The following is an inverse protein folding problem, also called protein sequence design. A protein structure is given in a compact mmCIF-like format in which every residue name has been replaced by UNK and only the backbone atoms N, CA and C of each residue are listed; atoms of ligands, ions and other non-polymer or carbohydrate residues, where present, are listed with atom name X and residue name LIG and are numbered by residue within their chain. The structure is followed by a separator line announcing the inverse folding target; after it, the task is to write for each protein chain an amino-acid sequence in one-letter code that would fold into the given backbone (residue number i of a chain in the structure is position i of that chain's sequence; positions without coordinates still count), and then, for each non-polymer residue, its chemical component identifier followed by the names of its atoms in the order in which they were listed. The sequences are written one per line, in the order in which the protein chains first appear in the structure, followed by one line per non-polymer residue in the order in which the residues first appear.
data_IF_855265334487
#
_entry.id   IF_855265334487
#
_cell.length_a   1.000
_cell.length_b   1.000
_cell.length_c   1.000
_cell.angle_alpha   90.00
_cell.angle_beta   90.00
_cell.angle_gamma   90.00
#
_symmetry.space_group_name_H-M   'P 1'
#
loop_
_entity.id
_entity.type
_entity.pdbx_description
1 polymer ?
#
# COMPACT_ATOMS: atom_id res chain seq x y z
N UNK A 1 -52.12 -4.45 47.38
CA UNK A 1 -51.51 -5.06 46.35
C UNK A 1 -49.97 -5.59 46.63
N UNK A 2 -49.89 -6.88 47.01
CA UNK A 2 -48.48 -6.96 47.25
C UNK A 2 -47.88 -7.50 46.20
N UNK A 3 -46.73 -6.79 45.97
CA UNK A 3 -45.63 -6.66 44.75
C UNK A 3 -44.64 -8.07 44.66
N UNK A 4 -44.99 -8.88 43.33
CA UNK A 4 -44.31 -10.17 43.44
C UNK A 4 -42.58 -10.37 43.62
N UNK A 5 -42.17 -10.63 44.55
CA UNK A 5 -40.70 -11.32 44.55
C UNK A 5 -40.06 -11.78 43.27
N UNK A 6 -38.88 -11.33 42.98
CA UNK A 6 -38.32 -11.19 42.26
C UNK A 6 -37.46 -12.64 42.21
N UNK A 7 -37.96 -13.90 42.07
CA UNK A 7 -37.32 -15.18 42.75
C UNK A 7 -35.37 -14.81 41.34
N UNK A 8 -34.77 -14.42 42.21
CA UNK A 8 -32.83 -14.43 41.90
C UNK A 8 -32.82 -15.78 41.40
N UNK A 9 -32.85 -16.05 40.10
CA UNK A 9 -32.83 -17.10 39.33
C UNK A 9 -30.76 -17.53 39.82
N UNK A 10 -30.80 -18.58 40.94
CA UNK A 10 -29.65 -19.18 40.58
C UNK A 10 -29.03 -20.05 39.25
N UNK A 11 -28.01 -19.52 39.29
CA UNK A 11 -27.59 -20.57 37.67
C UNK A 11 -27.50 -21.64 37.94
N UNK A 12 -28.65 -22.17 37.38
CA UNK A 12 -29.16 -24.07 37.62
C UNK A 12 -27.65 -24.87 36.68
N UNK A 13 -27.27 -25.67 37.54
CA UNK A 13 -25.98 -26.28 36.84
C UNK A 13 -26.39 -27.20 35.77
N UNK A 14 -26.05 -26.74 34.73
CA UNK A 14 -26.48 -27.15 33.27
C UNK A 14 -25.64 -28.68 32.63
N UNK A 15 -26.54 -29.26 32.63
CA UNK A 15 -25.66 -31.10 32.18
C UNK A 15 -24.45 -30.92 30.95
N UNK A 16 -23.89 -31.36 30.82
CA UNK A 16 -23.10 -31.20 29.54
C UNK A 16 -23.69 -31.17 28.36
N UNK A 17 -24.64 -32.38 28.34
CA UNK A 17 -25.26 -33.01 27.15
C UNK A 17 -26.69 -32.32 26.94
N UNK A 18 -26.93 -31.21 27.74
CA UNK A 18 -28.10 -30.73 27.73
C UNK A 18 -28.20 -29.66 26.34
N UNK A 19 -29.39 -29.73 26.08
CA UNK A 19 -29.31 -28.50 24.66
C UNK A 19 -28.71 -27.01 25.09
N UNK A 20 -29.05 -26.84 26.33
CA UNK A 20 -28.53 -25.26 26.87
C UNK A 20 -27.46 -25.40 27.15
N UNK A 21 -26.36 -26.19 27.14
CA UNK A 21 -25.11 -26.33 27.22
C UNK A 21 -24.68 -26.17 25.59
N UNK A 22 -24.92 -27.31 24.74
CA UNK A 22 -24.96 -27.30 23.16
C UNK A 22 -25.48 -25.66 22.90
N UNK A 23 -26.50 -25.04 23.30
CA UNK A 23 -26.71 -23.60 22.98
C UNK A 23 -25.56 -22.80 23.36
N UNK A 24 -24.88 -22.68 24.74
CA UNK A 24 -23.95 -21.72 24.81
C UNK A 24 -22.53 -21.98 24.51
N UNK A 25 -22.10 -23.25 23.93
CA UNK A 25 -20.67 -23.54 23.24
C UNK A 25 -21.46 -23.29 22.02
N UNK A 26 -22.05 -22.83 21.17
CA UNK A 26 -22.31 -22.25 20.06
C UNK A 26 -22.02 -20.60 19.85
N UNK A 27 -22.58 -20.01 21.00
CA UNK A 27 -23.07 -19.02 21.62
C UNK A 27 -21.64 -18.06 21.63
N UNK A 28 -20.44 -19.13 22.45
CA UNK A 28 -19.31 -19.04 22.63
C UNK A 28 -18.36 -19.21 21.72
N UNK A 29 -18.68 -19.92 20.69
CA UNK A 29 -17.86 -20.16 19.50
C UNK A 29 -18.02 -19.13 19.02
N UNK A 30 -19.18 -18.49 18.26
CA UNK A 30 -19.44 -17.23 17.36
C UNK A 30 -19.08 -16.22 18.05
N UNK A 31 -18.54 -15.61 19.41
CA UNK A 31 -18.24 -14.79 19.75
C UNK A 31 -16.31 -15.09 20.04
N UNK A 32 -16.06 -16.22 19.98
CA UNK A 32 -14.67 -16.67 19.75
C UNK A 32 -14.05 -16.08 17.98
N UNK A 33 -14.86 -16.74 17.35
CA UNK A 33 -14.40 -16.30 15.57
C UNK A 33 -15.00 -14.53 15.75
N UNK A 34 -15.58 -13.95 16.05
CA UNK A 34 -15.75 -12.75 16.09
C UNK A 34 -14.39 -11.57 16.72
N UNK A 35 -14.55 -12.06 17.59
CA UNK A 35 -13.31 -11.49 18.61
C UNK A 35 -11.93 -11.84 18.05
N UNK A 36 -11.57 -13.24 17.29
CA UNK A 36 -10.76 -13.42 16.36
C UNK A 36 -10.77 -12.41 15.02
N UNK A 37 -11.50 -11.98 14.76
CA UNK A 37 -11.39 -11.40 13.21
C UNK A 37 -11.45 -9.85 13.51
N UNK A 38 -11.83 -9.69 14.70
CA UNK A 38 -11.41 -8.29 15.11
C UNK A 38 -9.71 -7.86 15.38
N UNK A 39 -9.37 -8.84 16.42
CA UNK A 39 -7.73 -9.13 16.80
C UNK A 39 -6.97 -9.06 15.11
N UNK A 40 -7.16 -9.74 14.12
CA UNK A 40 -7.07 -9.82 12.86
C UNK A 40 -6.75 -8.41 12.48
N UNK A 41 -7.93 -7.87 12.52
CA UNK A 41 -8.15 -6.31 11.91
C UNK A 41 -7.20 -5.50 12.59
N UNK A 42 -7.41 -5.54 14.06
CA UNK A 42 -6.69 -4.83 15.10
C UNK A 42 -5.04 -5.13 14.14
N UNK A 43 -4.68 -6.06 14.65
CA UNK A 43 -2.87 -6.75 13.94
C UNK A 43 -2.66 -6.23 12.15
N UNK A 44 -3.55 -5.89 11.97
CA UNK A 44 -3.32 -5.33 10.23
C UNK A 44 -2.90 -4.00 10.75
N UNK A 45 -4.06 -3.33 11.01
CA UNK A 45 -3.91 -1.46 11.09
C UNK A 45 -2.85 -1.53 11.84
N UNK A 46 -2.47 -2.18 13.22
CA UNK A 46 -1.51 -1.96 13.75
C UNK A 46 0.07 -1.98 13.14
N UNK A 47 0.25 -3.07 12.28
CA UNK A 47 1.44 -3.16 11.52
C UNK A 47 1.73 -2.31 10.28
N UNK A 48 0.16 -1.68 10.16
CA UNK A 48 0.34 -0.29 9.14
C UNK A 48 0.77 0.66 10.19
N UNK A 49 0.45 0.97 10.98
CA UNK A 49 0.58 2.07 11.99
C UNK A 49 2.07 1.92 12.25
N UNK A 50 2.85 0.62 12.57
CA UNK A 50 4.31 0.78 13.01
C UNK A 50 4.77 1.21 11.93
N UNK A 51 4.70 0.75 10.45
CA UNK A 51 5.24 1.07 9.35
C UNK A 51 5.41 3.18 9.11
N UNK A 52 4.39 3.34 9.51
CA UNK A 52 3.90 4.67 9.24
C UNK A 52 4.66 5.41 10.16
N UNK A 53 4.90 5.08 11.39
CA UNK A 53 5.64 5.37 12.54
C UNK A 53 6.89 5.50 12.37
N UNK A 54 7.45 4.32 11.71
CA UNK A 54 8.82 4.30 11.20
C UNK A 54 9.23 5.13 10.35
N UNK A 55 8.15 5.78 9.16
CA UNK A 55 8.59 6.49 8.62
C UNK A 55 8.12 7.96 8.91
N UNK A 56 7.66 8.18 10.08
CA UNK A 56 7.62 9.59 10.35
C UNK A 56 8.48 10.16 10.92
N UNK A 57 9.25 9.31 12.07
CA UNK A 57 10.23 9.33 12.93
C UNK A 57 11.45 9.58 12.00
N UNK A 58 11.61 8.75 10.46
CA UNK A 58 12.94 9.28 10.14
C UNK A 58 13.00 10.64 8.92
N UNK A 59 11.39 11.43 9.30
CA UNK A 59 11.49 12.32 8.53
C UNK A 59 11.97 13.45 9.06
N UNK A 60 13.23 14.26 8.17
CA UNK A 60 13.23 15.60 8.45
C UNK A 60 12.21 16.58 8.73
N UNK A 61 12.61 17.25 9.64
CA UNK A 61 11.24 18.40 10.44
C UNK A 61 11.67 19.50 9.46
N UNK A 62 12.33 19.93 8.81
CA UNK A 62 12.93 21.14 8.24
C UNK A 62 12.46 21.07 6.79
N UNK A 63 12.48 19.77 5.85
CA UNK A 63 12.18 19.60 4.84
C UNK A 63 10.77 19.85 3.86
N UNK A 64 10.60 20.65 3.35
CA UNK A 64 8.97 21.26 2.82
C UNK A 64 8.31 20.07 1.29
N UNK A 65 9.71 19.26 0.85
CA UNK A 65 9.18 18.25 -0.12
C UNK A 65 10.64 17.52 -0.57
N UNK A 66 10.19 16.35 -0.64
CA UNK A 66 11.15 15.02 -1.05
C UNK A 66 10.98 14.68 -2.43
N UNK A 67 12.19 14.59 -3.07
CA UNK A 67 12.84 13.95 -4.42
C UNK A 67 11.76 12.72 -4.51
N UNK A 68 11.87 12.41 -5.11
CA UNK A 68 11.54 10.90 -5.90
C UNK A 68 12.93 10.12 -5.34
N UNK A 69 14.22 10.38 -5.50
CA UNK A 69 15.56 10.02 -4.81
C UNK A 69 15.34 9.66 -3.57
N UNK A 70 15.24 10.85 -2.85
CA UNK A 70 15.14 11.27 -1.80
C UNK A 70 14.43 9.55 -0.52
N UNK A 71 12.94 10.15 -1.65
CA UNK A 71 11.92 8.43 -0.98
C UNK A 71 12.40 7.58 -1.30
N UNK A 72 12.82 7.23 -2.30
CA UNK A 72 13.55 5.67 -3.17
C UNK A 72 15.08 5.77 -1.52
N UNK A 73 16.10 6.42 -1.34
CA UNK A 73 16.68 6.29 -0.08
C UNK A 73 15.98 6.39 1.52
N UNK A 74 14.89 6.97 1.48
CA UNK A 74 14.51 6.38 2.73
C UNK A 74 13.26 5.23 2.88
N UNK A 75 13.25 4.43 1.55
CA UNK A 75 12.69 3.27 1.61
C UNK A 75 14.11 2.66 1.80
N UNK A 76 15.35 2.21 1.10
CA UNK A 76 16.40 1.63 1.52
C UNK A 76 16.83 1.72 3.07
N UNK A 77 16.45 2.88 4.19
CA UNK A 77 16.93 2.70 5.08
C UNK A 77 15.74 1.95 5.83
N UNK A 78 14.33 1.65 5.20
CA UNK A 78 12.88 1.04 6.03
C UNK A 78 13.78 -0.14 5.60
N UNK A 79 14.01 -0.76 4.52
CA UNK A 79 14.46 -1.94 4.27
C UNK A 79 15.56 -2.33 5.28
N UNK A 80 16.65 -1.85 5.91
CA UNK A 80 17.61 -2.02 6.38
C UNK A 80 17.59 -1.66 7.88
N UNK A 81 16.37 -1.75 8.39
CA UNK A 81 16.22 -1.49 9.88
C UNK A 81 16.16 -2.12 10.63
N UNK A 82 16.82 -3.81 10.34
CA UNK A 82 16.62 -4.71 11.34
C UNK A 82 18.32 -4.99 10.92
N UNK A 83 19.07 -4.49 10.08
CA UNK A 83 20.86 -4.52 10.09
C UNK A 83 21.18 -4.64 11.57
N UNK A 84 21.03 -3.49 12.01
CA UNK A 84 21.53 -3.72 13.73
C UNK A 84 21.39 -5.01 14.22
N UNK A 85 20.04 -5.49 14.35
CA UNK A 85 19.25 -6.39 14.98
C UNK A 85 20.22 -7.47 14.40
N UNK A 86 20.14 -7.96 12.85
CA UNK A 86 20.81 -8.75 12.70
C UNK A 86 22.15 -9.06 12.84
N UNK A 87 22.99 -8.19 13.05
CA UNK A 87 24.64 -8.10 13.41
C UNK A 87 24.77 -8.19 14.79
N UNK A 88 23.98 -8.09 15.50
CA UNK A 88 23.74 -8.09 16.94
C UNK A 88 23.95 -9.97 17.04
N UNK A 89 22.39 -10.46 16.48
CA UNK A 89 22.69 -11.63 16.64
C UNK A 89 23.52 -12.22 15.66
N UNK A 90 24.14 -12.35 14.76
CA UNK A 90 25.29 -12.49 14.12
C UNK A 90 26.51 -12.99 15.12
N UNK A 91 27.07 -11.44 15.58
CA UNK A 91 28.23 -11.50 16.76
C UNK A 91 27.91 -12.65 18.25
N UNK A 92 26.06 -12.56 18.75
CA UNK A 92 25.83 -13.10 20.03
C UNK A 92 26.66 -14.85 19.31
N UNK A 93 25.89 -15.49 17.88
CA UNK A 93 26.11 -16.42 17.82
C UNK A 93 27.81 -16.71 17.19
N UNK A 94 28.40 -16.42 16.99
CA UNK A 94 29.76 -16.09 16.23
C UNK A 94 30.61 -16.73 17.65
N UNK A 95 30.38 -15.93 18.86
CA UNK A 95 31.34 -16.24 19.94
C UNK A 95 31.11 -17.59 20.30
N UNK A 96 32.11 -18.61 20.47
CA UNK A 96 32.02 -20.20 20.33
C UNK A 96 31.53 -20.47 21.79
N UNK A 97 30.13 -20.39 22.16
CA UNK A 97 30.39 -21.06 23.29
C UNK A 97 29.94 -22.85 22.41
N UNK A 98 29.57 -23.96 23.89
CA UNK A 98 29.34 -24.93 23.16
C UNK A 98 27.45 -25.29 23.49
N UNK A 99 26.98 -23.56 23.29
CA UNK A 99 25.56 -23.85 23.76
C UNK A 99 24.66 -23.63 21.99
N UNK A 100 23.89 -24.30 21.63
CA UNK A 100 22.98 -23.78 20.71
C UNK A 100 22.43 -22.59 19.52
N UNK A 101 22.84 -22.26 18.70
CA UNK A 101 22.40 -20.78 17.88
C UNK A 101 21.26 -20.53 18.73
N UNK A 102 21.06 -19.18 19.35
CA UNK A 102 20.23 -18.66 19.73
C UNK A 102 19.31 -17.30 18.88
N UNK A 103 18.42 -17.06 19.55
CA UNK A 103 17.70 -16.20 18.31
C UNK A 103 17.37 -16.43 16.85
N UNK A 104 17.25 -17.57 16.42
CA UNK A 104 17.14 -18.43 15.37
C UNK A 104 15.64 -18.25 14.70
N UNK A 105 14.50 -18.56 15.95
CA UNK A 105 13.28 -18.07 15.21
C UNK A 105 13.06 -16.43 14.77
N UNK A 106 13.83 -15.82 15.74
CA UNK A 106 13.30 -14.23 15.19
C UNK A 106 14.17 -14.01 14.05
N UNK A 107 15.64 -14.33 13.79
CA UNK A 107 16.72 -14.28 12.37
C UNK A 107 15.76 -14.63 11.29
N UNK A 108 15.31 -15.55 11.52
CA UNK A 108 14.54 -16.15 10.41
C UNK A 108 13.30 -15.39 9.82
N UNK A 109 12.28 -14.32 10.73
CA UNK A 109 11.29 -14.13 10.60
C UNK A 109 11.56 -12.60 10.07
N UNK A 110 12.73 -12.17 10.23
CA UNK A 110 13.57 -10.77 10.13
C UNK A 110 13.78 -11.01 8.55
N UNK A 111 14.60 -12.17 8.10
CA UNK A 111 15.10 -12.35 6.93
C UNK A 111 13.78 -12.45 5.99
N UNK A 112 12.68 -13.53 6.71
CA UNK A 112 11.74 -13.73 5.13
C UNK A 112 10.64 -12.15 5.51
N UNK A 113 11.13 -11.32 5.60
CA UNK A 113 10.26 -9.83 6.05
C UNK A 113 11.13 -9.41 5.22
N UNK A 114 12.29 -9.09 5.46
CA UNK A 114 13.16 -7.96 4.77
C UNK A 114 13.29 -8.82 2.89
N UNK A 115 13.16 -10.30 3.23
CA UNK A 115 13.28 -10.55 1.28
C UNK A 115 11.79 -9.81 0.74
N UNK A 116 10.49 -10.48 1.76
CA UNK A 116 9.52 -10.14 0.94
C UNK A 116 9.60 -8.37 0.49
N UNK A 117 9.47 -7.63 1.11
CA UNK A 117 9.59 -5.91 1.51
C UNK A 117 10.33 -5.83 0.45
N UNK A 118 11.83 -6.58 -0.13
CA UNK A 118 12.78 -6.24 -1.20
C UNK A 118 11.99 -6.54 -2.13
N UNK A 119 11.73 -8.19 -2.26
CA UNK A 119 11.04 -7.89 -3.49
C UNK A 119 9.62 -7.26 -4.02
N UNK A 120 8.55 -6.87 -3.20
CA UNK A 120 8.42 -5.59 -3.57
C UNK A 120 8.30 -4.72 -4.27
N UNK A 121 9.72 -4.32 -3.31
CA UNK A 121 10.15 -2.91 -3.90
C UNK A 121 10.69 -2.75 -5.29
N UNK A 122 11.56 -3.59 -5.53
CA UNK A 122 11.91 -4.22 -6.62
C UNK A 122 11.06 -4.42 -7.54
N UNK A 123 9.88 -5.25 -7.41
CA UNK A 123 9.02 -5.77 -8.59
C UNK A 123 7.91 -4.46 -8.93
N UNK A 124 6.74 -4.09 -7.78
CA UNK A 124 5.36 -3.44 -8.02
C UNK A 124 5.49 -2.53 -7.04
N UNK A 125 6.17 -1.89 -6.44
CA UNK A 125 6.84 -1.16 -5.94
C UNK A 125 6.41 -1.24 -4.13
N UNK A 126 7.06 -0.46 -3.27
CA UNK A 126 6.65 -0.40 -2.17
C UNK A 126 5.52 0.62 -1.19
N UNK A 127 4.56 0.39 -0.63
CA UNK A 127 3.49 1.53 -0.50
C UNK A 127 3.93 2.31 0.70
N UNK A 128 4.28 3.67 0.44
CA UNK A 128 4.38 4.21 1.73
C UNK A 128 3.84 5.77 1.57
N UNK A 129 3.67 6.01 2.63
CA UNK A 129 3.37 7.80 2.61
C UNK A 129 3.48 8.89 1.45
N UNK A 130 2.89 9.43 1.03
CA UNK A 130 3.23 10.32 -0.29
C UNK A 130 3.97 11.43 0.30
N UNK A 131 5.27 11.36 0.25
CA UNK A 131 5.68 12.39 0.81
C UNK A 131 6.54 13.43 -0.09
N UNK A 132 6.26 13.08 -1.46
CA UNK A 132 6.71 13.95 -2.54
C UNK A 132 5.50 15.12 -2.89
N UNK A 133 4.35 15.62 -2.30
CA UNK A 133 3.82 16.65 -2.21
C UNK A 133 3.58 16.78 -0.89
N UNK A 134 3.81 18.18 -0.42
CA UNK A 134 3.86 19.06 0.97
C UNK A 134 2.71 18.99 1.01
N UNK A 135 1.32 19.02 0.77
CA UNK A 135 0.09 18.85 1.54
C UNK A 135 -0.26 17.69 2.09
N UNK A 136 0.30 16.65 1.57
CA UNK A 136 0.17 15.00 2.33
C UNK A 136 1.49 14.96 2.90
N UNK A 137 2.43 15.53 2.92
CA UNK A 137 3.74 15.48 3.74
C UNK A 137 3.30 15.74 5.09
N UNK A 138 2.25 17.51 5.25
CA UNK A 138 1.85 18.20 6.20
C UNK A 138 0.88 17.00 6.68
N UNK A 139 -0.02 16.59 6.56
CA UNK A 139 -0.84 16.11 6.85
C UNK A 139 -0.27 14.44 7.76
N UNK A 140 0.86 13.78 7.11
CA UNK A 140 1.69 12.53 7.59
C UNK A 140 2.67 13.29 8.63
N UNK A 141 3.04 14.42 8.94
CA UNK A 141 4.09 14.75 9.97
C UNK A 141 2.47 15.68 11.18
N UNK A 142 1.70 15.66 11.20
CA UNK A 142 0.79 16.22 11.63
C UNK A 142 -0.34 14.73 12.51
N UNK A 143 0.09 13.74 11.67
CA UNK A 143 -0.43 12.65 12.05
C UNK A 143 -0.01 11.66 13.40
N UNK A 144 -1.08 11.88 14.59
CA UNK A 144 -1.14 12.00 15.89
C UNK A 144 -0.62 9.91 16.50
N UNK A 145 -0.43 9.69 15.21
CA UNK A 145 -0.56 8.00 15.60
C UNK A 145 -1.44 7.16 15.67
N UNK A 146 -2.82 8.14 15.33
CA UNK A 146 -4.21 7.34 15.67
C UNK A 146 -4.46 6.62 14.58
N UNK A 147 -4.87 5.53 14.53
CA UNK A 147 -5.02 4.40 13.54
C UNK A 147 -6.51 4.63 12.68
N UNK A 148 -7.15 5.82 13.22
CA UNK A 148 -8.89 6.03 12.81
C UNK A 148 -8.32 6.83 11.64
N UNK A 149 -7.18 7.77 11.55
CA UNK A 149 -7.04 8.87 10.47
C UNK A 149 -6.30 8.31 9.57
N UNK A 150 -5.93 7.16 9.50
CA UNK A 150 -5.11 6.35 8.35
C UNK A 150 -5.58 6.27 7.21
N UNK A 151 -6.87 6.42 6.90
CA UNK A 151 -7.27 7.17 5.49
C UNK A 151 -7.67 8.10 4.93
N UNK A 152 -7.55 9.04 6.04
CA UNK A 152 -6.64 10.43 5.64
C UNK A 152 -5.69 10.80 4.96
N UNK A 153 -4.42 9.62 5.06
CA UNK A 153 -3.05 9.80 4.69
C UNK A 153 -2.88 9.20 3.47
N UNK A 154 -2.53 9.76 2.33
CA UNK A 154 -2.51 9.54 1.07
C UNK A 154 -1.06 8.54 0.73
N UNK A 155 -1.40 7.49 0.79
CA UNK A 155 -0.21 6.40 0.35
C UNK A 155 0.22 6.59 -1.89
N UNK A 156 1.49 6.07 -1.75
CA UNK A 156 1.73 5.81 -3.06
C UNK A 156 2.97 4.96 -3.02
N UNK A 157 2.63 4.03 -3.87
CA UNK A 157 4.15 3.01 -4.12
C UNK A 157 5.00 3.22 -5.14
N UNK A 158 6.24 3.19 -4.46
CA UNK A 158 7.84 3.43 -5.48
C UNK A 158 8.49 2.08 -5.49
N UNK A 159 9.01 2.54 -6.75
CA UNK A 159 9.57 1.27 -6.93
C UNK A 159 11.62 1.44 -7.12
N UNK A 160 12.04 0.34 -7.05
CA UNK A 160 13.58 1.08 -6.89
C UNK A 160 14.18 1.67 -8.30
N UNK A 161 13.32 1.37 -9.19
CA UNK A 161 13.72 2.43 -10.65
C UNK A 161 12.97 3.53 -10.96
N UNK A 162 11.96 4.14 -9.66
CA UNK A 162 12.04 5.55 -9.37
C UNK A 162 13.24 6.44 -8.86
N UNK A 163 14.31 5.57 -8.74
CA UNK A 163 15.44 6.51 -8.13
C UNK A 163 16.18 7.32 -9.46
N UNK A 164 15.97 6.07 -10.52
CA UNK A 164 16.65 6.46 -11.64
C UNK A 164 15.97 7.22 -12.38
N UNK A 165 16.36 8.53 -13.18
CA UNK A 165 15.93 9.52 -14.27
C UNK A 165 16.09 8.19 -15.53
N UNK A 166 14.68 8.14 -15.85
CA UNK A 166 14.55 7.63 -16.93
C UNK A 166 14.76 8.65 -18.13
N UNK A 167 15.74 8.85 -18.67
CA UNK A 167 16.16 9.22 -20.22
C UNK A 167 14.57 9.50 -20.92
N UNK A 168 14.18 10.29 -21.28
CA UNK A 168 12.70 10.37 -22.03
C UNK A 168 13.08 9.87 -22.98
N UNK A 169 13.05 9.02 -24.19
CA UNK A 169 13.29 8.82 -25.34
C UNK A 169 12.09 9.15 -26.27
N UNK A 170 12.56 10.31 -26.74
CA UNK A 170 11.12 11.11 -27.73
C UNK A 170 11.24 10.21 -28.37
N UNK A 171 9.58 10.10 -28.54
CA UNK A 171 8.47 9.08 -29.43
C UNK A 171 8.54 10.19 -30.32
N UNK A 172 8.93 10.03 -31.57
CA UNK A 172 8.41 10.42 -33.17
C UNK A 172 7.17 9.86 -33.35
N UNK A 173 6.04 11.16 -33.42
CA UNK A 173 4.82 10.49 -33.98
C UNK A 173 5.26 10.57 -35.73
N UNK A 174 5.24 9.44 -36.47
CA UNK A 174 4.72 9.78 -38.05
C UNK A 174 3.38 9.18 -38.24
N UNK A 175 2.57 10.79 -38.61
CA UNK A 175 1.48 10.40 -38.99
C UNK A 175 1.26 10.41 -40.00
N UNK A 176 0.67 8.58 -40.31
CA UNK A 176 0.11 7.63 -41.74
C UNK A 176 -1.45 8.58 -41.67
N UNK A 177 -1.75 9.32 -42.43
CA UNK A 177 -3.07 9.47 -43.10
C UNK A 177 -3.48 8.72 -44.54
N UNK A 178 -4.22 7.27 -43.85
CA UNK A 178 -4.86 6.39 -44.67
C UNK A 178 -5.56 7.37 -45.36
N UNK A 179 -5.76 6.51 -46.58
CA UNK A 179 -7.32 6.86 -47.91
C UNK A 179 -8.07 5.69 -47.53
N UNK A 180 -9.62 6.15 -47.87
CA UNK A 180 -10.44 5.84 -48.55
C UNK A 180 -11.75 5.64 -48.16
N UNK A 181 -12.99 6.61 -48.79
CA UNK A 181 -14.14 5.72 -49.06
C UNK A 181 -14.52 6.66 -50.50
N UNK A 182 -14.70 5.96 -51.64
CA UNK A 182 -15.26 6.93 -52.76
C UNK A 182 -16.78 6.78 -53.27
N UNK A 183 -17.47 7.64 -54.60
CA UNK A 183 -18.34 7.38 -55.16
C UNK A 183 -19.27 7.58 -54.91
N UNK A 184 -20.69 8.20 -55.36
CA UNK A 184 -21.03 9.06 -56.80
C UNK A 184 -21.54 10.49 -56.59
N UNK A 185 -21.33 10.71 -57.64
CA UNK A 185 -22.43 11.04 -59.10
C UNK A 185 -21.71 11.91 -60.03
N UNK A 186 -22.71 11.56 -61.48
CA UNK A 186 -21.94 11.90 -62.61
C UNK A 186 -23.47 13.08 -63.11
N UNK A 187 -23.22 14.44 -63.26
CA UNK A 187 -24.02 15.13 -64.01
C UNK A 187 -23.06 16.64 -64.53
N UNK A 188 -22.98 16.90 -65.51
CA UNK A 188 -23.57 16.51 -67.26
C UNK A 188 -23.42 18.17 -67.78
N UNK A 189 -22.94 17.90 -68.80
CA UNK A 189 -23.40 18.98 -69.80
C UNK A 189 -22.19 20.45 -69.58
N UNK A 190 -21.63 21.09 -70.27
CA UNK A 190 -21.22 20.99 -71.80
C UNK A 190 -20.61 22.01 -72.24
N UNK A 191 -20.12 22.39 -73.26
CA UNK A 191 -20.05 23.41 -73.93
C UNK A 191 -18.82 24.97 -73.20
N UNK A 192 -17.96 25.59 -73.59
CA UNK A 192 -17.29 25.95 -75.22
C UNK A 192 -16.50 27.18 -75.54
N UNK A 193 -15.12 27.35 -76.08
CA UNK A 193 -14.55 28.71 -75.99
C UNK A 193 -13.56 29.30 -75.17
N UNK A 194 -12.10 29.26 -75.20
CA UNK A 194 -11.46 30.11 -76.32
C UNK A 194 -11.60 31.66 -76.04
N UNK A 195 -10.01 31.89 -76.47
CA UNK A 195 -9.75 33.95 -76.81
C UNK A 195 -9.20 34.12 -75.77
N UNK A 196 -7.86 34.79 -76.26
CA UNK A 196 -6.79 35.77 -76.02
C UNK A 196 -8.25 36.93 -75.96
N UNK A 197 -7.64 37.90 -75.04
CA UNK A 197 -6.96 39.53 -75.51
C UNK A 197 -6.40 40.04 -74.74
N UNK A 198 -5.85 40.60 -74.71
CA UNK A 198 -4.61 42.20 -73.74
C UNK A 198 -5.74 43.32 -74.58
N UNK A 199 -6.13 44.27 -73.91
CA UNK A 199 -6.12 45.77 -74.01
C UNK A 199 -6.34 46.93 -73.37
N UNK A 200 -5.22 47.51 -73.18
CA UNK A 200 -4.62 49.01 -72.43
C UNK A 200 -4.58 49.81 -73.53
N UNK A 201 -5.02 50.99 -73.24
CA UNK A 201 -5.24 52.51 -74.40
C UNK A 201 -4.10 53.27 -73.76
#
# INVERSE_FOLDING_TARGET
PKAPKGKSTEKKIIHPYSRKATQITREAHKQEKKEKLKNEKALRLNLIGEKLQWFQNELDPQKMRYSKKDACELIERYLNRFSSELEQIELHNSIKDRQGRRHQARETVIKQTMERERQQYEGYGLEIPDILHASSLKTFREWDLDLKKLPNIKMRKLCANDAVAKKRKKKTQNLTIDKDLGQLELKGKSSDSDEEMTSVA
#
